data_IF_453940783843
#
_entry.id   IF_453940783843
#
_cell.length_a   1.000
_cell.length_b   1.000
_cell.length_c   1.000
_cell.angle_alpha   90.00
_cell.angle_beta   90.00
_cell.angle_gamma   90.00
#
_symmetry.space_group_name_H-M   'P 1'
#
loop_
_entity.id
_entity.type
_entity.pdbx_description
1 polymer ?
#
# COMPACT_ATOMS: atom_id res chain seq x y z
N UNK A 1 -15.29 53.39 39.33
CA UNK A 1 -17.08 53.09 39.61
C UNK A 1 -16.58 51.20 38.99
N UNK A 2 -16.69 50.65 40.53
CA UNK A 2 -16.68 49.23 40.21
C UNK A 2 -18.29 48.98 39.48
N UNK A 3 -18.48 47.81 39.22
CA UNK A 3 -19.31 46.83 38.62
C UNK A 3 -19.13 45.47 38.39
N UNK A 4 -19.36 44.84 39.18
CA UNK A 4 -19.02 43.59 39.88
C UNK A 4 -20.42 42.64 38.85
N UNK A 5 -20.19 41.79 38.48
CA UNK A 5 -21.51 40.65 37.87
C UNK A 5 -20.46 39.20 37.96
N UNK A 6 -21.21 38.66 39.22
CA UNK A 6 -20.99 37.39 39.41
C UNK A 6 -21.38 36.00 38.27
N UNK A 7 -20.53 34.71 38.40
CA UNK A 7 -21.46 33.80 37.75
C UNK A 7 -20.82 32.67 39.04
N UNK A 8 -22.10 31.90 39.33
CA UNK A 8 -21.55 30.76 40.06
C UNK A 8 -21.11 29.46 39.82
N UNK A 9 -19.71 29.53 40.13
CA UNK A 9 -19.16 27.95 39.63
C UNK A 9 -19.17 26.73 40.85
N UNK A 10 -20.30 25.81 40.60
CA UNK A 10 -20.44 24.92 41.59
C UNK A 10 -19.46 24.01 41.19
N UNK A 11 -18.13 24.22 42.28
CA UNK A 11 -17.50 23.37 42.32
C UNK A 11 -18.05 21.65 43.55
N UNK A 12 -17.95 21.01 42.45
CA UNK A 12 -18.65 19.41 42.87
C UNK A 12 -17.48 18.91 44.06
N UNK A 13 -17.00 18.88 45.37
CA UNK A 13 -16.46 18.41 45.73
C UNK A 13 -16.36 17.27 46.44
N UNK A 14 -15.25 16.48 45.72
CA UNK A 14 -15.03 14.79 45.93
C UNK A 14 -14.76 14.51 47.08
N UNK A 15 -15.86 13.73 47.99
CA UNK A 15 -15.80 13.42 49.25
C UNK A 15 -15.64 11.62 49.19
N UNK A 16 -14.23 11.36 49.10
CA UNK A 16 -13.98 9.91 48.75
C UNK A 16 -13.86 9.51 50.64
N UNK A 17 -15.00 9.22 51.33
CA UNK A 17 -14.36 8.63 52.38
C UNK A 17 -15.73 7.48 53.04
N UNK A 18 -15.31 6.36 52.84
CA UNK A 18 -16.03 5.24 53.99
C UNK A 18 -15.66 3.69 53.10
N UNK A 19 -14.22 3.54 54.03
CA UNK A 19 -13.97 1.91 54.57
C UNK A 19 -15.40 1.70 55.41
N UNK A 20 -16.62 0.44 54.57
CA UNK A 20 -16.74 -0.29 55.55
C UNK A 20 -16.30 -1.92 54.96
N UNK A 21 -15.55 -2.97 55.45
CA UNK A 21 -15.48 -3.91 54.73
C UNK A 21 -16.73 -4.95 55.72
N UNK A 22 -16.60 -6.32 55.03
CA UNK A 22 -17.19 -7.25 54.75
C UNK A 22 -18.64 -7.34 54.54
N UNK A 23 -18.88 -8.28 52.86
CA UNK A 23 -19.69 -8.61 52.85
C UNK A 23 -19.02 -10.25 52.05
N UNK A 24 -18.69 -11.46 52.71
CA UNK A 24 -18.28 -12.51 51.64
C UNK A 24 -19.61 -13.61 52.44
N UNK A 25 -20.40 -14.00 51.42
CA UNK A 25 -21.46 -14.97 51.40
C UNK A 25 -20.79 -16.41 51.80
N UNK A 26 -20.90 -16.81 53.11
CA UNK A 26 -20.44 -18.33 53.60
C UNK A 26 -21.18 -18.93 52.73
N UNK A 27 -20.62 -19.90 52.17
CA UNK A 27 -21.60 -21.72 51.70
C UNK A 27 -21.44 -22.40 53.03
N UNK A 28 -22.24 -23.06 53.21
CA UNK A 28 -22.05 -24.00 54.04
C UNK A 28 -22.00 -25.27 53.26
N UNK A 29 -20.87 -25.87 53.43
CA UNK A 29 -20.58 -27.99 53.12
C UNK A 29 -20.79 -28.69 54.19
N UNK A 30 -21.85 -28.70 54.38
CA UNK A 30 -22.46 -29.96 55.37
C UNK A 30 -22.53 -31.52 54.60
N UNK A 31 -21.61 -32.28 55.39
CA UNK A 31 -22.20 -33.67 55.47
C UNK A 31 -22.44 -34.43 54.55
N UNK A 32 -20.60 -35.14 54.45
CA UNK A 32 -20.55 -36.53 53.51
C UNK A 32 -21.21 -37.94 53.61
N UNK A 33 -21.28 -38.36 52.17
CA UNK A 33 -21.32 -39.93 52.32
C UNK A 33 -21.35 -40.68 51.19
N UNK A 34 -20.16 -41.25 51.30
CA UNK A 34 -19.52 -42.16 50.06
C UNK A 34 -20.54 -43.39 50.23
N UNK A 35 -20.76 -43.93 48.95
CA UNK A 35 -20.16 -45.14 48.56
C UNK A 35 -19.92 -45.42 46.61
N UNK A 36 -18.87 -46.28 46.57
CA UNK A 36 -18.81 -46.90 45.86
C UNK A 36 -19.54 -46.96 44.09
N UNK A 37 -18.39 -47.09 43.28
CA UNK A 37 -18.73 -47.49 41.98
C UNK A 37 -19.45 -48.15 41.19
N UNK A 38 -20.47 -48.16 40.48
CA UNK A 38 -20.84 -49.20 39.55
C UNK A 38 -20.67 -48.27 38.29
N UNK A 39 -20.42 -49.02 37.17
CA UNK A 39 -20.17 -48.84 35.93
C UNK A 39 -21.19 -48.59 35.11
N UNK A 40 -21.63 -47.51 34.13
CA UNK A 40 -23.42 -46.98 33.76
C UNK A 40 -22.85 -45.88 32.77
N UNK A 41 -21.95 -46.07 31.51
CA UNK A 41 -21.24 -45.25 30.14
C UNK A 41 -23.06 -44.58 29.87
N UNK A 42 -23.23 -43.27 30.34
CA UNK A 42 -24.73 -42.47 29.59
C UNK A 42 -23.88 -41.60 28.36
N UNK A 43 -24.25 -41.53 27.39
CA UNK A 43 -23.94 -41.69 26.06
C UNK A 43 -24.15 -40.41 26.15
N UNK A 44 -23.02 -39.30 26.04
CA UNK A 44 -23.98 -37.91 26.11
C UNK A 44 -23.80 -37.67 24.54
N UNK A 45 -25.02 -37.71 23.65
CA UNK A 45 -24.67 -37.60 22.11
C UNK A 45 -24.47 -36.05 22.09
N UNK A 46 -23.39 -35.66 22.21
CA UNK A 46 -23.10 -33.99 22.13
C UNK A 46 -23.60 -33.63 20.06
N UNK A 47 -24.49 -32.80 20.30
CA UNK A 47 -24.81 -32.74 18.64
C UNK A 47 -23.27 -32.54 17.85
N UNK A 48 -23.60 -32.87 16.77
CA UNK A 48 -22.24 -32.42 16.04
C UNK A 48 -22.65 -31.32 15.62
N UNK A 49 -22.47 -30.20 15.93
CA UNK A 49 -22.69 -29.06 15.01
C UNK A 49 -21.59 -28.82 13.86
N UNK A 50 -22.07 -29.84 12.69
CA UNK A 50 -21.31 -29.90 11.46
C UNK A 50 -21.86 -28.11 10.75
N UNK A 51 -20.90 -27.12 11.70
CA UNK A 51 -20.44 -26.38 10.45
C UNK A 51 -19.42 -26.63 9.29
N UNK A 52 -20.53 -27.00 8.16
CA UNK A 52 -19.94 -26.48 6.73
C UNK A 52 -19.42 -25.39 7.22
N UNK A 53 -17.80 -24.78 7.45
CA UNK A 53 -17.29 -23.89 7.32
C UNK A 53 -16.47 -24.20 5.71
N UNK A 54 -17.48 -23.53 5.10
CA UNK A 54 -16.90 -22.96 4.16
C UNK A 54 -15.68 -21.91 3.77
N UNK A 55 -14.89 -22.55 3.55
CA UNK A 55 -13.31 -22.20 4.39
C UNK A 55 -12.97 -21.36 3.42
N UNK A 56 -12.68 -19.84 4.26
CA UNK A 56 -12.28 -18.66 3.64
C UNK A 56 -10.71 -18.51 3.75
N UNK A 57 -10.29 -19.96 4.11
CA UNK A 57 -8.89 -20.20 4.49
C UNK A 57 -8.14 -20.15 2.96
N UNK A 58 -8.62 -20.58 1.90
CA UNK A 58 -8.17 -21.09 0.64
C UNK A 58 -7.92 -19.13 -0.06
N UNK A 59 -8.46 -18.43 0.34
CA UNK A 59 -8.24 -17.06 0.09
C UNK A 59 -7.36 -16.39 0.91
N UNK A 60 -7.56 -16.36 2.51
CA UNK A 60 -6.79 -15.78 3.16
C UNK A 60 -5.07 -16.32 2.88
N UNK A 61 -5.40 -17.81 2.80
CA UNK A 61 -3.98 -18.13 2.42
C UNK A 61 -3.08 -17.60 1.33
N UNK A 62 -4.23 -16.95 0.23
CA UNK A 62 -2.91 -16.00 -0.74
C UNK A 62 -2.89 -14.90 -0.86
N UNK A 63 -3.76 -13.93 0.08
CA UNK A 63 -3.79 -12.98 0.82
C UNK A 63 -2.02 -13.06 1.60
N UNK A 64 -2.58 -14.24 2.51
CA UNK A 64 -1.09 -14.26 3.31
C UNK A 64 -0.11 -14.33 2.25
N UNK A 65 -0.02 -15.15 1.67
CA UNK A 65 1.11 -15.61 0.24
C UNK A 65 1.45 -14.30 -0.32
N UNK A 66 0.99 -13.59 -0.66
CA UNK A 66 1.33 -12.11 -1.51
C UNK A 66 1.59 -11.35 -0.40
N UNK A 67 1.08 -11.00 0.71
CA UNK A 67 1.94 -10.68 1.70
C UNK A 67 3.36 -11.07 2.32
N UNK A 68 3.31 -12.18 2.23
CA UNK A 68 4.08 -13.34 2.51
C UNK A 68 5.37 -12.49 1.01
N UNK A 69 5.21 -13.16 0.14
CA UNK A 69 6.26 -12.80 -0.82
C UNK A 69 6.58 -11.87 -1.14
N UNK A 70 6.01 -10.13 -0.41
CA UNK A 70 6.20 -8.42 -0.48
C UNK A 70 7.01 -8.25 0.94
N UNK A 71 6.65 -9.11 2.20
CA UNK A 71 7.71 -8.78 2.93
C UNK A 71 8.76 -9.73 2.69
N UNK A 72 8.89 -10.77 2.12
CA UNK A 72 9.92 -11.74 2.02
C UNK A 72 11.09 -10.82 1.09
N UNK A 73 10.61 -10.20 -0.29
CA UNK A 73 10.68 -9.31 -0.65
C UNK A 73 12.00 -7.81 -0.09
N UNK A 74 11.12 -7.66 1.18
CA UNK A 74 11.42 -6.55 1.95
C UNK A 74 12.43 -7.23 2.83
N UNK A 75 12.00 -8.06 3.56
CA UNK A 75 13.14 -8.76 4.35
C UNK A 75 14.37 -9.53 3.80
N UNK A 76 14.60 -9.73 2.77
CA UNK A 76 15.94 -10.58 2.46
C UNK A 76 16.77 -9.86 1.21
N UNK A 77 16.12 -8.30 1.42
CA UNK A 77 17.05 -8.29 0.66
C UNK A 77 17.26 -9.01 -0.65
N UNK A 78 16.20 -9.08 -1.59
CA UNK A 78 16.35 -9.60 -2.89
C UNK A 78 16.36 -8.82 -3.98
N UNK A 79 18.03 -8.79 -4.50
CA UNK A 79 18.06 -7.93 -5.64
C UNK A 79 17.06 -8.95 -6.79
N UNK A 80 16.17 -8.58 -7.84
CA UNK A 80 15.82 -9.39 -8.56
C UNK A 80 16.90 -9.09 -9.68
N UNK A 81 17.53 -7.98 -9.65
CA UNK A 81 18.53 -8.19 -10.76
C UNK A 81 19.85 -8.50 -10.83
N UNK A 82 20.15 -9.25 -9.54
CA UNK A 82 21.53 -10.22 -9.57
C UNK A 82 20.99 -11.44 -9.98
N UNK A 83 19.90 -12.08 -10.23
CA UNK A 83 19.47 -13.27 -10.92
C UNK A 83 19.19 -12.71 -12.27
N UNK A 84 19.34 -11.91 -12.78
CA UNK A 84 19.14 -11.10 -14.04
C UNK A 84 20.16 -10.61 -14.45
N UNK A 85 21.51 -10.84 -13.88
CA UNK A 85 23.18 -10.15 -14.17
C UNK A 85 23.18 -8.61 -14.33
N UNK A 86 22.46 -7.80 -13.63
CA UNK A 86 22.33 -6.50 -13.56
C UNK A 86 22.92 -6.05 -12.27
N UNK A 87 23.16 -6.98 -11.46
CA UNK A 87 23.63 -6.51 -10.34
C UNK A 87 25.53 -5.98 -10.48
N UNK A 88 25.64 -4.88 -10.31
CA UNK A 88 27.07 -4.48 -10.66
C UNK A 88 28.02 -5.06 -9.64
N UNK A 89 29.24 -6.10 -9.97
CA UNK A 89 30.22 -6.06 -9.27
C UNK A 89 31.18 -5.28 -9.85
N UNK A 90 32.07 -4.45 -9.95
CA UNK A 90 32.70 -3.23 -10.79
C UNK A 90 34.17 -4.31 -10.70
N UNK A 91 34.04 -5.13 -11.18
CA UNK A 91 35.89 -6.00 -11.01
C UNK A 91 35.45 -7.69 -12.40
N UNK A 92 34.81 -7.20 -13.37
CA UNK A 92 35.12 -7.45 -14.75
C UNK A 92 34.94 -7.53 -15.98
N UNK A 93 35.67 -6.26 -16.04
CA UNK A 93 35.29 -5.57 -17.45
C UNK A 93 35.81 -6.70 -18.80
N UNK A 94 34.59 -7.37 -18.98
CA UNK A 94 34.90 -8.32 -20.20
C UNK A 94 35.57 -7.48 -21.06
N UNK A 95 36.41 -7.51 -21.44
CA UNK A 95 37.21 -6.20 -22.59
C UNK A 95 36.64 -7.22 -24.04
N UNK A 96 35.83 -6.82 -24.53
CA UNK A 96 35.27 -7.23 -25.80
C UNK A 96 35.51 -6.18 -27.03
N UNK A 97 36.87 -6.83 -27.62
CA UNK A 97 37.98 -6.47 -28.94
C UNK A 97 36.98 -5.38 -29.76
N UNK A 98 37.54 -4.21 -29.89
CA UNK A 98 37.14 -3.57 -31.21
C UNK A 98 37.09 -3.61 -32.09
N UNK A 99 35.92 -3.47 -32.58
CA UNK A 99 36.31 -3.41 -34.29
C UNK A 99 35.12 -2.32 -34.68
N UNK A 100 35.75 -0.73 -35.08
CA UNK A 100 35.36 -0.15 -35.68
C UNK A 100 34.65 -0.20 -37.40
N UNK A 101 34.75 -1.32 -37.41
CA UNK A 101 34.13 -1.63 -38.91
C UNK A 101 33.53 -2.39 -38.94
N UNK A 102 31.76 -1.72 -39.04
CA UNK A 102 30.44 -2.57 -39.50
C UNK A 102 29.58 -2.22 -38.55
N UNK A 103 29.33 -1.06 -38.36
CA UNK A 103 27.92 -0.38 -38.21
C UNK A 103 26.93 -0.29 -38.91
N UNK A 104 25.83 -1.29 -39.11
CA UNK A 104 25.05 -1.50 -40.11
C UNK A 104 24.16 0.05 -40.16
N UNK A 105 23.92 0.00 -41.56
CA UNK A 105 23.01 1.45 -41.77
C UNK A 105 22.02 2.10 -40.41
N UNK A 106 21.55 1.28 -40.16
CA UNK A 106 20.26 1.21 -38.93
C UNK A 106 20.91 1.83 -37.98
N UNK A 107 21.79 1.49 -37.16
CA UNK A 107 22.58 1.79 -35.87
C UNK A 107 23.34 3.16 -36.03
N UNK A 108 23.56 3.55 -37.24
CA UNK A 108 24.18 4.82 -37.68
C UNK A 108 23.12 5.80 -37.19
N UNK A 109 22.20 5.32 -38.19
CA UNK A 109 20.68 6.47 -38.19
C UNK A 109 20.35 6.73 -37.13
N UNK A 110 19.89 5.40 -36.07
CA UNK A 110 19.61 5.27 -34.63
C UNK A 110 20.39 6.58 -33.55
N UNK A 111 21.97 6.32 -33.76
CA UNK A 111 22.97 7.23 -33.32
C UNK A 111 22.29 8.79 -33.40
N UNK A 112 22.38 9.24 -34.90
CA UNK A 112 21.82 10.54 -35.06
C UNK A 112 21.06 10.68 -34.93
N UNK A 113 19.71 10.05 -34.54
CA UNK A 113 17.92 10.24 -34.51
C UNK A 113 18.21 10.71 -32.63
N UNK A 114 18.84 9.86 -31.92
CA UNK A 114 19.14 9.93 -30.60
C UNK A 114 20.07 10.73 -29.97
N UNK A 115 20.64 11.21 -30.58
CA UNK A 115 21.15 12.48 -30.26
C UNK A 115 21.10 13.93 -31.07
N UNK A 116 19.78 14.14 -31.49
CA UNK A 116 18.78 14.84 -31.87
C UNK A 116 17.58 15.12 -30.63
N UNK A 117 17.39 13.92 -29.98
CA UNK A 117 16.63 14.16 -28.98
C UNK A 117 16.80 15.16 -27.33
N UNK A 118 16.34 15.81 -26.63
CA UNK A 118 15.94 16.99 -25.61
C UNK A 118 16.52 15.66 -24.51
N UNK A 119 17.40 15.43 -24.01
CA UNK A 119 18.30 14.97 -23.30
C UNK A 119 19.05 15.49 -22.16
N UNK A 120 18.64 15.96 -20.88
CA UNK A 120 18.96 16.46 -20.26
C UNK A 120 20.77 16.48 -20.07
N UNK A 121 21.20 15.73 -19.99
CA UNK A 121 22.72 15.58 -20.77
C UNK A 121 22.51 14.56 -21.70
N UNK A 122 23.59 14.85 -22.86
CA UNK A 122 23.15 14.39 -24.09
C UNK A 122 23.61 12.74 -23.92
N UNK A 123 23.23 11.23 -24.07
CA UNK A 123 23.90 10.51 -24.07
C UNK A 123 25.33 10.09 -24.96
N UNK A 124 26.60 9.59 -24.68
CA UNK A 124 27.78 9.32 -25.05
C UNK A 124 27.03 8.03 -26.32
N UNK A 125 28.42 7.96 -27.13
CA UNK A 125 28.04 6.67 -27.87
C UNK A 125 28.02 5.62 -27.03
N UNK A 126 28.86 4.93 -26.14
CA UNK A 126 28.45 3.99 -25.41
C UNK A 126 27.01 3.75 -24.66
N UNK A 127 26.77 4.74 -24.48
CA UNK A 127 25.34 5.17 -23.63
C UNK A 127 23.88 4.34 -24.68
N UNK A 128 24.31 5.35 -25.99
CA UNK A 128 23.40 4.93 -26.98
C UNK A 128 23.30 3.59 -27.67
N UNK A 129 24.78 2.87 -27.75
CA UNK A 129 24.65 1.23 -28.00
C UNK A 129 23.76 0.73 -27.02
N UNK A 130 23.76 1.62 -25.74
CA UNK A 130 23.90 0.86 -24.94
C UNK A 130 21.64 0.64 -24.79
N UNK A 131 21.48 1.72 -25.27
CA UNK A 131 19.74 2.23 -25.82
C UNK A 131 19.21 0.82 -26.82
N UNK A 132 20.43 0.67 -27.40
CA UNK A 132 19.94 0.62 -29.26
C UNK A 132 20.11 -1.42 -28.60
N UNK A 133 21.26 -1.92 -28.03
CA UNK A 133 21.68 -3.13 -27.68
C UNK A 133 19.75 -3.91 -26.72
N UNK A 134 19.34 -2.88 -25.62
CA UNK A 134 18.62 -3.24 -25.17
C UNK A 134 17.22 -2.64 -25.76
N UNK A 135 16.97 -2.65 -27.07
CA UNK A 135 15.87 -2.41 -28.33
C UNK A 135 14.90 -1.58 -27.60
N UNK A 136 15.47 -0.44 -27.38
CA UNK A 136 15.04 1.32 -26.59
C UNK A 136 14.17 1.75 -27.71
N UNK A 137 12.97 1.76 -28.54
CA UNK A 137 12.21 2.12 -29.60
C UNK A 137 12.67 3.85 -29.96
N UNK A 138 13.50 4.15 -30.80
CA UNK A 138 13.22 5.64 -30.74
C UNK A 138 11.59 6.72 -30.70
N UNK A 139 10.70 5.69 -31.42
CA UNK A 139 9.50 6.64 -30.90
C UNK A 139 9.23 6.53 -29.48
N UNK A 140 9.48 5.59 -28.75
CA UNK A 140 9.11 5.56 -27.06
C UNK A 140 10.06 7.30 -26.73
N UNK A 141 11.35 7.24 -27.01
CA UNK A 141 11.88 8.44 -26.44
C UNK A 141 11.22 9.47 -27.12
N UNK A 142 10.94 9.57 -28.12
CA UNK A 142 10.08 11.04 -28.47
C UNK A 142 8.71 11.20 -27.82
N UNK A 143 8.44 9.99 -27.72
CA UNK A 143 6.74 9.99 -26.65
C UNK A 143 7.11 10.54 -25.34
N UNK A 144 8.50 10.29 -24.77
CA UNK A 144 8.84 10.64 -23.45
C UNK A 144 9.55 12.45 -23.08
N UNK A 145 9.79 12.73 -24.61
CA UNK A 145 10.37 14.15 -25.07
C UNK A 145 9.11 14.66 -24.82
N UNK A 146 7.95 14.46 -25.42
CA UNK A 146 7.05 15.28 -25.24
C UNK A 146 6.11 14.97 -24.27
N UNK A 147 6.45 14.56 -23.06
CA UNK A 147 6.01 14.78 -22.18
C UNK A 147 6.81 15.05 -21.02
N UNK A 148 8.08 15.58 -21.83
CA UNK A 148 8.87 16.35 -21.02
C UNK A 148 9.69 15.82 -19.84
N UNK A 149 9.50 14.16 -19.96
CA UNK A 149 10.36 13.43 -18.90
C UNK A 149 11.55 13.07 -19.67
N UNK A 150 11.89 13.11 -21.27
CA UNK A 150 13.23 12.66 -21.24
C UNK A 150 14.06 13.38 -20.68
N UNK A 151 14.34 14.94 -20.68
CA UNK A 151 15.24 15.14 -19.57
C UNK A 151 15.62 14.78 -18.21
N UNK A 152 14.84 14.16 -17.60
CA UNK A 152 14.77 13.87 -16.04
C UNK A 152 15.77 12.54 -16.13
N UNK A 153 15.34 11.64 -17.17
CA UNK A 153 16.10 10.60 -17.36
C UNK A 153 17.35 9.96 -18.11
N UNK A 154 18.08 9.00 -17.06
CA UNK A 154 19.62 8.58 -17.99
C UNK A 154 18.59 7.30 -18.56
N UNK A 155 20.39 7.04 -19.39
CA UNK A 155 20.33 6.33 -20.05
C UNK A 155 19.81 4.63 -19.63
N UNK A 156 20.43 4.33 -18.53
CA UNK A 156 19.72 3.28 -17.65
C UNK A 156 18.57 2.98 -16.97
N UNK A 157 17.97 4.75 -16.72
CA UNK A 157 16.35 4.62 -16.54
C UNK A 157 15.54 4.56 -17.48
N UNK A 158 15.76 5.45 -18.60
CA UNK A 158 15.01 4.42 -20.34
C UNK A 158 14.78 3.64 -20.39
N UNK A 159 16.30 2.23 -20.15
CA UNK A 159 16.40 1.11 -20.48
C UNK A 159 15.40 0.17 -19.13
N UNK A 160 15.21 0.90 -18.10
CA UNK A 160 14.76 0.07 -17.00
C UNK A 160 12.77 0.44 -17.33
N UNK A 161 12.39 1.46 -17.85
CA UNK A 161 11.17 1.53 -18.57
C UNK A 161 10.49 0.99 -19.53
N UNK A 162 11.51 0.73 -20.14
CA UNK A 162 11.20 0.30 -21.82
C UNK A 162 11.11 -1.37 -21.50
N UNK A 163 12.48 -1.80 -20.44
CA UNK A 163 12.04 -3.50 -19.72
C UNK A 163 11.18 -3.76 -19.57
N UNK A 164 10.60 -2.93 -18.60
CA UNK A 164 9.37 -3.18 -17.43
C UNK A 164 8.62 -3.21 -18.35
N UNK A 165 8.37 -2.62 -19.39
CA UNK A 165 7.13 -2.48 -20.57
C UNK A 165 6.10 -1.30 -20.02
N UNK A 166 6.37 -0.15 -19.31
CA UNK A 166 6.13 1.43 -19.32
C UNK A 166 5.85 1.59 -20.21
N UNK A 167 4.56 1.56 -20.86
CA UNK A 167 4.03 2.40 -21.98
C UNK A 167 4.18 3.84 -22.02
N UNK A 168 4.10 4.49 -23.19
CA UNK A 168 4.54 6.26 -23.01
C UNK A 168 3.13 6.24 -22.82
N UNK A 169 2.36 6.10 -22.92
CA UNK A 169 0.84 6.34 -22.87
C UNK A 169 0.63 6.50 -21.42
N UNK A 170 0.95 5.39 -20.36
CA UNK A 170 0.92 5.66 -18.77
C UNK A 170 1.32 7.04 -18.71
N UNK A 171 2.64 6.99 -18.73
CA UNK A 171 3.86 8.41 -18.37
C UNK A 171 3.12 9.70 -19.05
N UNK A 172 2.67 9.63 -20.10
CA UNK A 172 1.50 10.65 -20.27
C UNK A 172 0.63 11.29 -19.83
N UNK A 173 -0.05 10.01 -19.01
CA UNK A 173 -1.21 10.23 -17.82
C UNK A 173 -1.23 10.22 -16.90
N UNK A 174 0.41 9.93 -16.07
CA UNK A 174 0.74 10.66 -15.24
C UNK A 174 1.08 12.11 -14.84
N UNK A 175 1.76 12.55 -16.32
CA UNK A 175 1.87 13.91 -16.30
C UNK A 175 0.79 14.48 -16.44
N UNK A 176 -0.57 14.60 -17.07
CA UNK A 176 -1.84 14.92 -17.34
C UNK A 176 -2.70 15.04 -16.13
N UNK A 177 -2.04 14.31 -15.26
CA UNK A 177 -2.29 14.41 -13.92
C UNK A 177 -1.76 14.96 -12.50
N UNK A 178 -0.50 15.72 -13.25
CA UNK A 178 0.89 16.17 -12.61
C UNK A 178 1.36 15.45 -11.38
N UNK A 179 1.08 14.39 -11.29
CA UNK A 179 2.26 13.60 -10.58
C UNK A 179 3.33 12.56 -10.71
N UNK A 180 3.53 13.38 -12.35
CA UNK A 180 4.87 12.53 -12.62
C UNK A 180 6.08 13.15 -12.31
N UNK A 181 6.41 14.44 -11.58
CA UNK A 181 7.33 15.31 -10.62
C UNK A 181 7.72 14.74 -8.85
N UNK A 182 6.42 13.92 -8.58
CA UNK A 182 6.14 13.46 -7.64
C UNK A 182 7.17 11.80 -7.68
N UNK A 183 7.12 10.95 -8.80
CA UNK A 183 7.74 9.89 -9.46
C UNK A 183 9.34 10.15 -9.46
N UNK A 184 10.02 9.14 -9.15
CA UNK A 184 11.44 8.97 -10.41
C UNK A 184 11.09 7.58 -11.08
N UNK A 185 11.92 6.98 -12.08
CA UNK A 185 11.39 6.11 -13.04
C UNK A 185 11.27 4.88 -12.19
N UNK A 186 11.79 4.53 -10.80
CA UNK A 186 11.58 3.42 -10.61
C UNK A 186 9.91 3.25 -9.70
N UNK A 187 9.53 4.37 -9.01
CA UNK A 187 8.07 4.69 -8.91
C UNK A 187 6.70 4.47 -9.73
N UNK A 188 7.54 5.07 -11.26
CA UNK A 188 6.82 4.60 -12.32
C UNK A 188 6.84 3.19 -12.82
N UNK A 189 7.66 2.87 -12.98
CA UNK A 189 8.19 0.98 -13.28
C UNK A 189 6.87 0.27 -12.06
N UNK A 190 7.14 0.70 -10.68
CA UNK A 190 5.99 0.08 -9.42
C UNK A 190 4.73 0.46 -9.36
N UNK A 191 4.64 1.48 -10.09
CA UNK A 191 2.80 1.59 -10.21
C UNK A 191 2.45 0.57 -11.42
N UNK A 192 3.15 1.01 -12.60
CA UNK A 192 2.64 0.25 -13.64
C UNK A 192 2.49 -1.63 -13.59
N UNK A 193 4.01 -1.31 -13.33
CA UNK A 193 4.45 -3.96 -12.88
C UNK A 193 3.31 -4.19 -11.57
N UNK A 194 2.65 -2.93 -11.03
CA UNK A 194 1.72 -3.82 -10.32
C UNK A 194 0.23 -3.42 -10.51
N UNK A 195 0.35 -3.01 -12.03
CA UNK A 195 -0.91 -2.79 -12.50
C UNK A 195 -1.99 -2.02 -12.25
N UNK A 196 -1.32 -0.83 -11.18
CA UNK A 196 -1.99 0.50 -10.77
C UNK A 196 -2.94 1.68 -12.33
N UNK A 197 -3.90 1.14 -12.40
CA UNK A 197 -4.75 1.36 -13.32
C UNK A 197 -4.91 2.64 -13.52
N UNK A 198 -4.92 3.67 -14.62
CA UNK A 198 -4.84 5.22 -14.41
C UNK A 198 -6.37 6.23 -14.35
N UNK A 199 -7.30 5.26 -14.25
CA UNK A 199 -8.71 5.48 -13.96
C UNK A 199 -8.40 5.52 -12.22
N UNK A 200 -7.28 4.50 -11.43
CA UNK A 200 -7.29 4.82 -9.82
C UNK A 200 -7.00 5.72 -9.87
N UNK A 201 -5.69 6.27 -10.56
CA UNK A 201 -4.78 7.80 -9.93
C UNK A 201 -5.49 8.43 -10.22
N UNK A 202 -5.86 8.57 -11.61
CA UNK A 202 -7.14 9.92 -11.61
C UNK A 202 -8.02 9.72 -10.65
N UNK A 203 -8.54 8.85 -9.37
CA UNK A 203 -9.52 8.85 -8.79
C UNK A 203 -8.83 9.53 -7.52
N UNK A 204 -7.79 8.72 -7.28
CA UNK A 204 -6.60 9.82 -6.08
C UNK A 204 -6.98 11.06 -6.17
N UNK A 205 -6.30 11.39 -7.47
CA UNK A 205 -6.00 13.05 -8.12
C UNK A 205 -7.47 13.87 -7.80
N UNK A 206 -9.00 13.11 -8.40
CA UNK A 206 -9.84 13.71 -7.86
C UNK A 206 -10.50 14.16 -6.61
N UNK A 207 -9.96 13.27 -5.62
CA UNK A 207 -9.76 12.69 -4.22
C UNK A 207 -8.88 14.05 -3.53
N UNK A 208 -7.64 14.60 -4.12
CA UNK A 208 -6.46 15.20 -3.97
C UNK A 208 -5.87 14.39 -3.13
N UNK A 209 -5.92 13.38 -3.30
CA UNK A 209 -4.59 12.04 -2.18
C UNK A 209 -3.73 11.86 -3.00
N UNK A 210 -3.12 12.34 -4.24
CA UNK A 210 -2.05 11.86 -5.13
C UNK A 210 -0.78 12.16 -3.95
N UNK A 211 -0.83 14.03 -3.83
CA UNK A 211 0.58 14.28 -3.18
C UNK A 211 0.25 14.10 -1.71
N UNK A 212 -0.44 13.49 -0.83
CA UNK A 212 -0.80 12.62 0.55
C UNK A 212 0.45 11.34 0.58
N UNK A 213 -0.07 10.43 -0.86
CA UNK A 213 0.29 9.29 -0.88
C UNK A 213 1.72 8.69 -1.86
N UNK A 214 2.93 8.38 -1.25
CA UNK A 214 3.41 7.75 -1.81
C UNK A 214 3.39 6.60 -2.85
N UNK A 215 4.43 6.39 -3.70
CA UNK A 215 3.86 5.15 -4.86
C UNK A 215 3.28 3.72 -3.99
N UNK A 216 4.35 3.43 -3.06
CA UNK A 216 4.20 2.52 -2.51
C UNK A 216 2.76 2.24 -2.24
N UNK A 217 2.51 2.99 -0.92
CA UNK A 217 1.21 3.64 -0.79
C UNK A 217 0.20 3.22 -1.31
N UNK A 218 0.12 3.93 -2.73
CA UNK A 218 -1.16 4.00 -4.37
C UNK A 218 -1.18 2.14 -4.44
N UNK A 219 -0.08 1.50 -4.24
CA UNK A 219 0.28 0.08 -4.81
C UNK A 219 -0.19 -0.52 -3.73
N UNK A 220 -0.03 -0.34 -2.43
CA UNK A 220 -0.64 -1.54 -1.35
C UNK A 220 -2.36 -0.97 -1.33
N UNK A 221 -3.15 0.40 -1.43
CA UNK A 221 -3.95 0.42 -1.66
C UNK A 221 -4.62 0.26 -2.64
N UNK A 222 -4.46 -0.58 -3.67
CA UNK A 222 -5.07 -0.69 -5.10
C UNK A 222 -4.89 -2.54 -5.47
N UNK A 223 -3.25 -2.76 -4.54
CA UNK A 223 -3.33 -4.54 -4.76
C UNK A 223 -3.75 -4.96 -3.56
N UNK A 224 -4.74 -4.38 -2.33
CA UNK A 224 -5.60 -4.78 -1.33
C UNK A 224 -7.09 -4.40 -1.72
N UNK A 225 -7.35 -3.68 -3.11
CA UNK A 225 -8.97 -3.51 -3.73
C UNK A 225 -9.20 -2.16 -3.01
N UNK A 226 -8.72 -1.50 -2.45
CA UNK A 226 -9.41 -0.04 -1.45
C UNK A 226 -10.07 0.35 -2.16
N UNK A 227 -11.60 0.41 -2.35
CA UNK A 227 -12.36 1.76 -3.39
C UNK A 227 -12.26 2.69 -3.40
N UNK A 228 -12.73 3.83 -4.41
CA UNK A 228 -12.04 4.87 -4.25
C UNK A 228 -13.25 5.86 -3.66
N UNK A 229 -14.40 5.08 -3.45
CA UNK A 229 -15.88 5.39 -2.64
C UNK A 229 -15.36 5.38 -1.73
N UNK A 230 -14.63 4.31 -0.88
CA UNK A 230 -14.07 3.67 0.71
C UNK A 230 -13.50 4.90 1.10
N UNK A 231 -12.38 5.44 0.10
CA UNK A 231 -11.74 6.95 0.32
C UNK A 231 -12.25 7.73 0.81
N UNK A 232 -13.37 7.79 -0.18
CA UNK A 232 -14.51 9.43 -0.46
C UNK A 232 -15.10 9.27 0.59
N UNK A 233 -15.54 8.15 1.30
CA UNK A 233 -16.25 8.01 2.59
C UNK A 233 -15.69 8.78 3.89
N UNK A 234 -14.37 7.94 3.97
CA UNK A 234 -13.24 8.33 4.81
C UNK A 234 -12.85 10.15 4.80
N UNK A 235 -12.68 10.45 3.63
CA UNK A 235 -12.35 12.12 3.43
C UNK A 235 -13.02 12.88 3.64
N UNK A 236 -14.85 12.28 3.72
CA UNK A 236 -16.09 13.45 3.93
C UNK A 236 -16.16 13.28 5.11
N UNK A 237 -15.56 12.15 6.42
CA UNK A 237 -16.22 12.39 7.94
C UNK A 237 -14.45 13.09 8.62
N UNK A 238 -13.35 13.41 7.18
CA UNK A 238 -12.26 14.05 7.92
C UNK A 238 -11.13 13.12 8.49
N UNK A 239 -11.28 12.13 8.56
CA UNK A 239 -10.68 10.57 9.11
C UNK A 239 -9.69 9.88 8.22
N UNK A 240 -9.15 10.62 6.65
CA UNK A 240 -8.32 10.39 6.06
C UNK A 240 -7.11 10.96 6.69
N UNK A 241 -7.48 12.20 7.63
CA UNK A 241 -6.05 12.99 8.22
C UNK A 241 -5.18 12.02 9.53
N UNK A 242 -6.49 11.13 9.74
CA UNK A 242 -5.74 10.52 11.00
C UNK A 242 -5.19 8.75 10.80
N UNK A 243 -5.24 8.90 9.27
CA UNK A 243 -4.98 7.42 9.12
C UNK A 243 -4.06 7.43 8.25
N UNK A 244 -2.71 6.53 7.96
CA UNK A 244 -1.79 6.64 6.82
C UNK A 244 -2.50 5.33 6.31
N UNK A 245 -1.83 4.74 4.77
CA UNK A 245 -2.63 4.07 3.98
C UNK A 245 -2.29 2.56 4.50
N UNK A 246 -1.73 2.32 5.34
CA UNK A 246 -1.75 1.10 5.87
C UNK A 246 -2.99 1.22 7.19
N UNK A 247 -3.07 1.89 8.19
CA UNK A 247 -4.55 2.21 8.76
C UNK A 247 -6.17 2.03 7.49
N UNK A 248 -6.22 2.64 6.44
CA UNK A 248 -6.87 2.51 5.42
C UNK A 248 -7.14 0.93 5.13
N UNK A 249 -6.12 0.50 4.54
CA UNK A 249 -5.86 -1.23 4.16
C UNK A 249 -6.47 -1.94 5.58
N UNK A 250 -5.76 -1.83 6.85
CA UNK A 250 -6.60 -2.56 7.59
C UNK A 250 -7.90 -2.40 7.88
N UNK A 251 -8.43 -1.55 7.89
CA UNK A 251 -10.01 -1.48 8.16
C UNK A 251 -11.13 -1.64 6.91
N UNK A 252 -10.25 -1.83 5.60
CA UNK A 252 -10.89 -2.74 4.49
C UNK A 252 -11.03 -3.79 4.40
N UNK A 253 -9.26 -4.51 4.53
CA UNK A 253 -9.45 -5.71 4.84
C UNK A 253 -9.84 -6.23 5.90
N UNK A 254 -10.42 -5.18 7.35
CA UNK A 254 -11.14 -6.10 8.07
C UNK A 254 -12.90 -5.92 8.51
N UNK A 255 -13.20 -5.56 7.18
CA UNK A 255 -14.61 -5.31 6.58
C UNK A 255 -15.77 -4.54 7.19
N UNK A 256 -14.40 -3.07 7.25
CA UNK A 256 -15.39 -1.79 7.76
C UNK A 256 -15.93 -1.44 6.39
N UNK A 257 -17.24 -1.02 6.95
CA UNK A 257 -17.87 -0.90 5.19
C UNK A 257 -17.80 0.76 5.48
N UNK A 258 -17.92 1.43 4.19
CA UNK A 258 -18.82 2.55 4.55
C UNK A 258 -19.78 3.36 5.12
N UNK A 259 -20.83 2.17 4.76
CA UNK A 259 -22.55 2.31 5.90
C UNK A 259 -21.55 2.33 7.77
N UNK A 260 -20.64 1.60 7.78
CA UNK A 260 -20.57 1.81 9.36
C UNK A 260 -19.88 2.80 9.34
N UNK A 261 -18.81 3.41 8.83
CA UNK A 261 -18.64 4.56 8.46
C UNK A 261 -19.14 5.63 8.92
N UNK A 262 -19.96 5.58 7.87
CA UNK A 262 -21.03 6.64 7.98
C UNK A 262 -21.77 7.13 9.19
N UNK A 263 -22.18 5.84 10.31
CA UNK A 263 -22.67 6.12 11.24
C UNK A 263 -22.19 6.45 12.36
N UNK A 264 -20.59 5.98 12.34
CA UNK A 264 -19.69 6.47 13.48
C UNK A 264 -19.69 7.88 12.84
N UNK A 265 -19.40 8.41 11.54
CA UNK A 265 -19.19 9.85 11.64
C UNK A 265 -20.62 11.27 12.00
N UNK A 266 -21.94 10.17 11.54
CA UNK A 266 -23.23 11.01 11.92
C UNK A 266 -23.00 11.18 13.80
N UNK A 267 -22.41 10.52 14.56
CA UNK A 267 -22.23 10.14 15.63
C UNK A 267 -21.13 10.80 16.10
N UNK A 268 -20.64 11.22 15.13
CA UNK A 268 -18.99 12.65 15.83
C UNK A 268 -18.10 11.44 16.57
N UNK A 269 -18.02 10.29 16.39
CA UNK A 269 -17.67 9.31 16.91
C UNK A 269 -15.87 9.00 16.63
N UNK A 270 -16.03 9.04 15.39
CA UNK A 270 -15.11 8.72 13.78
C UNK A 270 -13.50 9.52 14.72
N UNK A 271 -13.76 10.98 14.28
CA UNK A 271 -12.55 11.25 14.22
C UNK A 271 -11.57 11.51 15.24
N UNK A 272 -12.11 10.63 16.75
CA UNK A 272 -11.44 10.49 18.12
C UNK A 272 -10.74 8.78 18.18
N UNK A 273 -11.48 7.80 17.10
CA UNK A 273 -10.85 6.38 17.13
C UNK A 273 -9.76 6.18 16.27
N UNK A 274 -9.19 5.30 16.78
CA UNK A 274 -7.90 4.82 16.18
C UNK A 274 -8.48 3.65 15.52
N UNK A 275 -8.08 3.75 13.85
CA UNK A 275 -8.20 2.45 12.87
C UNK A 275 -8.26 1.03 13.75
N UNK A 276 -7.58 0.69 14.77
CA UNK A 276 -8.08 -0.56 15.66
C UNK A 276 -9.57 -0.60 16.69
N UNK A 277 -9.95 0.61 17.29
CA UNK A 277 -10.61 0.87 17.82
C UNK A 277 -11.99 0.64 16.84
N UNK A 278 -11.90 1.06 15.30
CA UNK A 278 -13.18 1.20 14.31
C UNK A 278 -13.11 -0.79 14.29
N UNK A 279 -12.19 -0.99 14.09
CA UNK A 279 -12.46 -2.20 13.60
C UNK A 279 -12.78 -3.24 14.55
N UNK A 280 -12.25 -3.22 16.22
CA UNK A 280 -12.94 -3.38 17.29
C UNK A 280 -14.39 -3.20 17.47
N UNK A 281 -14.40 -2.14 17.26
CA UNK A 281 -16.10 -1.62 17.07
C UNK A 281 -17.03 -2.37 16.06
N UNK A 282 -16.83 -3.01 14.95
CA UNK A 282 -17.59 -3.61 14.26
C UNK A 282 -17.56 -4.79 14.20
N UNK A 283 -16.45 -5.27 14.63
CA UNK A 283 -16.35 -6.70 15.11
C UNK A 283 -17.19 -7.27 15.79
N UNK A 284 -17.52 -6.34 16.79
CA UNK A 284 -18.48 -6.28 18.50
C UNK A 284 -19.82 -6.35 18.08
N UNK A 285 -20.33 -5.13 16.67
CA UNK A 285 -21.90 -5.16 16.54
C UNK A 285 -22.30 -6.48 15.31
#
# INVERSE_FOLDING_TARGET
>A
MAGQKDKHSNRIKNHLHNNDAEQEPEIDFDGGEDPKEDEGFLDYVRPEFNEEKKGTLKRDAIVLGVFLVIFFIWFNDWRPLDALGIGGNSGQVTEVVQNPAGLSGGILEYIDDVKKLDFGETPDRNQIMALYQNEVPLDYMRELERADFLEELDYTALIGLHANGVPADYIRNLERIDYLDELDYTGVIGLHSNGVSEEYLRGLNRLDLLEDLNYPGIVGLYANGVPLDYMQTLNRYDYLEELDYSGIIALHANGVTEDFIRELGRRDMIENMSPSEVVALFQNN
#
